data_IF_459861472795
#
_entry.id   IF_459861472795
#
_cell.length_a   1.000
_cell.length_b   1.000
_cell.length_c   1.000
_cell.angle_alpha   90.00
_cell.angle_beta   90.00
_cell.angle_gamma   90.00
#
_symmetry.space_group_name_H-M   'P 1'
#
loop_
_entity.id
_entity.type
_entity.pdbx_description
1 polymer ?
#
# COMPACT_ATOMS: atom_id res chain seq x y z
N UNK A 1 46.07 -4.63 4.85
CA UNK A 1 45.16 -4.77 6.26
C UNK A 1 44.31 -4.50 5.86
N UNK A 2 43.17 -5.64 5.90
CA UNK A 2 41.35 -5.25 5.61
C UNK A 2 41.04 -5.91 6.57
N UNK A 3 40.34 -5.96 7.95
CA UNK A 3 39.85 -6.46 8.69
C UNK A 3 38.39 -7.38 8.30
N UNK A 4 38.75 -8.85 7.77
CA UNK A 4 37.84 -9.60 8.11
C UNK A 4 37.13 -10.13 9.20
N UNK A 5 36.07 -9.09 9.30
CA UNK A 5 35.55 -9.24 10.80
C UNK A 5 34.64 -10.20 10.66
N UNK A 6 34.77 -11.55 11.02
CA UNK A 6 34.18 -12.80 11.65
C UNK A 6 32.77 -12.92 12.29
N UNK A 7 31.76 -12.83 11.08
CA UNK A 7 30.52 -13.10 11.57
C UNK A 7 30.24 -14.16 12.01
N UNK A 8 30.02 -14.00 13.62
CA UNK A 8 29.42 -14.98 14.17
C UNK A 8 27.86 -15.01 14.25
N UNK A 9 27.80 -15.16 13.37
CA UNK A 9 25.73 -15.73 13.19
C UNK A 9 25.39 -16.55 14.47
N UNK A 10 24.89 -15.66 15.14
CA UNK A 10 24.19 -15.95 16.16
C UNK A 10 23.38 -17.29 15.54
N UNK A 11 23.23 -18.25 15.70
CA UNK A 11 21.64 -19.35 15.31
C UNK A 11 20.66 -19.31 15.42
N UNK A 12 19.65 -18.83 15.16
CA UNK A 12 18.44 -18.82 14.95
C UNK A 12 17.86 -20.20 14.66
N UNK A 13 17.28 -21.02 15.58
CA UNK A 13 16.54 -22.24 15.29
C UNK A 13 16.48 -22.20 13.64
N UNK A 14 17.40 -22.80 12.98
CA UNK A 14 17.18 -23.12 11.68
C UNK A 14 15.83 -24.06 11.04
N UNK A 15 14.71 -23.48 11.26
CA UNK A 15 13.62 -24.20 10.18
C UNK A 15 12.43 -22.90 9.90
N UNK A 16 12.48 -23.29 8.40
CA UNK A 16 11.31 -22.35 7.60
C UNK A 16 10.40 -21.86 8.78
N UNK A 17 9.74 -20.67 8.86
CA UNK A 17 8.70 -19.98 9.60
C UNK A 17 7.61 -20.76 9.00
N UNK A 18 6.53 -21.16 9.63
CA UNK A 18 5.33 -21.97 9.39
C UNK A 18 4.56 -21.04 8.65
N UNK A 19 4.66 -19.72 9.43
CA UNK A 19 3.83 -19.05 8.98
C UNK A 19 3.55 -18.37 7.47
N UNK A 20 4.87 -17.59 6.88
CA UNK A 20 5.19 -17.45 5.50
C UNK A 20 4.66 -18.36 4.50
N UNK A 21 5.45 -19.78 5.14
CA UNK A 21 4.73 -21.32 4.20
C UNK A 21 4.04 -21.62 3.74
N UNK A 22 3.00 -20.99 4.83
CA UNK A 22 1.51 -21.66 4.84
C UNK A 22 0.65 -19.97 4.18
N UNK A 23 0.65 -19.07 4.36
CA UNK A 23 0.25 -17.65 3.80
C UNK A 23 0.78 -17.76 1.96
N UNK A 24 1.73 -18.55 1.71
CA UNK A 24 2.19 -18.43 0.19
C UNK A 24 1.63 -19.84 -0.77
N UNK A 25 1.31 -20.92 -0.20
CA UNK A 25 1.27 -21.85 -0.02
C UNK A 25 -0.86 -21.83 -0.43
N UNK A 26 -1.51 -20.67 -0.21
CA UNK A 26 -2.84 -19.78 -0.27
C UNK A 26 -2.57 -19.52 -1.71
N UNK A 27 -1.56 -18.57 -2.23
CA UNK A 27 -1.19 -17.91 -3.35
C UNK A 27 -0.80 -19.24 -4.42
N UNK A 28 -0.35 -20.31 -3.88
CA UNK A 28 -0.39 -21.00 -5.08
C UNK A 28 1.37 -21.48 -4.88
N UNK A 29 1.96 -20.84 -4.12
CA UNK A 29 3.66 -21.02 -3.74
C UNK A 29 4.21 -19.41 -4.04
N UNK A 30 5.11 -19.66 -2.99
CA UNK A 30 6.31 -18.32 -2.62
C UNK A 30 6.71 -17.58 -4.48
N UNK A 31 6.27 -16.15 -4.19
CA UNK A 31 6.76 -15.26 -5.41
C UNK A 31 8.01 -15.14 -5.13
N UNK A 32 8.41 -14.67 -6.80
CA UNK A 32 9.91 -14.39 -6.63
C UNK A 32 10.11 -12.84 -6.02
N UNK A 33 10.77 -13.30 -4.75
CA UNK A 33 11.51 -11.32 -4.21
C UNK A 33 11.88 -9.92 -4.47
N UNK A 34 12.33 -11.05 -5.97
CA UNK A 34 13.27 -9.27 -6.73
C UNK A 34 12.44 -8.79 -7.79
N UNK A 35 10.68 -9.50 -7.80
CA UNK A 35 9.85 -8.60 -8.19
C UNK A 35 8.71 -8.17 -7.40
N UNK A 36 8.57 -6.92 -7.19
CA UNK A 36 7.50 -6.15 -6.26
C UNK A 36 6.24 -6.52 -6.40
N UNK A 37 5.99 -6.30 -8.01
CA UNK A 37 4.30 -6.66 -8.73
C UNK A 37 4.02 -7.71 -8.45
N UNK A 38 4.75 -8.93 -8.89
CA UNK A 38 4.53 -10.70 -8.57
C UNK A 38 4.25 -10.85 -6.99
N UNK A 39 5.10 -10.40 -6.05
CA UNK A 39 4.96 -10.08 -4.62
C UNK A 39 3.73 -9.52 -4.20
N UNK A 40 2.77 -8.59 -4.85
CA UNK A 40 1.40 -8.00 -4.46
C UNK A 40 0.78 -8.51 -5.09
N UNK A 41 0.99 -9.16 -6.23
CA UNK A 41 -0.32 -10.25 -6.63
C UNK A 41 -0.10 -11.32 -6.26
N UNK A 42 0.47 -12.14 -5.46
CA UNK A 42 0.60 -13.49 -5.20
C UNK A 42 -0.04 -12.81 -3.39
N UNK A 43 0.34 -11.88 -2.96
CA UNK A 43 -0.38 -11.50 -1.56
C UNK A 43 -2.06 -11.24 -1.81
N UNK A 44 -2.47 -10.55 -2.31
CA UNK A 44 -3.50 -9.94 -3.63
C UNK A 44 -4.41 -11.34 -3.39
N UNK A 45 -3.48 -12.26 -3.78
CA UNK A 45 -4.62 -13.95 -4.38
C UNK A 45 -4.56 -14.65 -2.99
N UNK A 46 -3.69 -14.37 -1.87
CA UNK A 46 -3.73 -14.77 -0.70
C UNK A 46 -4.86 -14.49 -0.14
N UNK A 47 -4.98 -13.18 -0.19
CA UNK A 47 -6.21 -12.26 1.17
C UNK A 47 -6.92 -12.67 0.35
N UNK A 48 -7.45 -13.00 -0.90
CA UNK A 48 -8.80 -13.17 -1.76
C UNK A 48 -8.77 -15.07 -0.93
N UNK A 49 -8.28 -15.87 -0.84
CA UNK A 49 -8.26 -17.00 -0.41
C UNK A 49 -8.63 -17.57 1.05
N UNK A 50 -7.96 -16.44 1.82
CA UNK A 50 -8.06 -15.96 3.13
C UNK A 50 -9.69 -15.80 3.51
N UNK A 51 -10.41 -14.49 2.78
CA UNK A 51 -11.67 -13.99 1.74
C UNK A 51 -12.99 -15.21 1.51
N UNK A 52 -12.36 -15.90 0.65
CA UNK A 52 -13.60 -16.67 -0.06
C UNK A 52 -13.97 -17.93 1.50
N UNK A 53 -13.04 -18.16 2.38
CA UNK A 53 -13.14 -19.34 3.27
C UNK A 53 -14.63 -18.76 4.20
N UNK A 54 -15.57 -18.95 3.25
CA UNK A 54 -16.77 -18.70 3.82
C UNK A 54 -17.19 -19.87 4.59
N UNK A 55 -15.92 -20.81 5.37
CA UNK A 55 -16.13 -21.71 6.61
C UNK A 55 -14.99 -21.18 7.28
N UNK A 56 -15.58 -20.63 8.47
CA UNK A 56 -14.81 -19.48 9.55
C UNK A 56 -13.63 -20.50 9.98
N UNK A 57 -12.62 -20.03 9.42
CA UNK A 57 -11.75 -20.58 10.68
C UNK A 57 -10.36 -22.07 10.40
N UNK A 58 -10.59 -22.37 8.99
CA UNK A 58 -9.65 -23.18 8.82
C UNK A 58 -7.82 -22.59 8.41
N UNK A 59 -7.66 -22.24 7.31
CA UNK A 59 -6.59 -21.30 7.37
C UNK A 59 -6.33 -20.10 8.55
N UNK A 60 -6.99 -19.05 8.18
CA UNK A 60 -6.71 -17.94 8.95
C UNK A 60 -6.58 -17.88 10.60
N UNK A 61 -7.59 -19.34 11.30
CA UNK A 61 -7.32 -19.80 12.83
C UNK A 61 -6.15 -20.67 12.42
N UNK A 62 -5.68 -21.10 11.84
CA UNK A 62 -4.62 -21.84 11.57
C UNK A 62 -3.08 -21.18 11.25
N UNK A 63 -2.82 -19.92 11.00
CA UNK A 63 -2.26 -18.73 10.93
C UNK A 63 -2.02 -18.55 12.54
N UNK A 64 -3.22 -18.44 12.73
CA UNK A 64 -3.76 -17.49 14.33
C UNK A 64 -2.88 -18.04 15.40
N UNK A 65 -3.12 -20.05 14.94
CA UNK A 65 -3.04 -20.71 15.83
C UNK A 65 -1.06 -21.15 15.76
N UNK A 66 -0.60 -20.88 14.83
CA UNK A 66 0.98 -21.10 14.37
C UNK A 66 1.49 -20.16 14.81
N UNK A 67 1.38 -18.65 14.94
CA UNK A 67 1.85 -17.57 15.43
C UNK A 67 1.61 -17.69 16.95
N UNK A 68 1.03 -18.45 18.11
CA UNK A 68 0.67 -18.53 19.18
C UNK A 68 1.94 -19.76 19.72
N UNK A 69 2.74 -20.74 18.76
CA UNK A 69 3.47 -21.14 18.86
C UNK A 69 4.89 -20.65 18.78
N UNK A 70 5.91 -21.02 19.51
CA UNK A 70 7.36 -20.36 20.12
C UNK A 70 7.55 -19.79 19.19
N UNK A 71 7.86 -20.67 18.19
CA UNK A 71 8.50 -20.44 16.80
C UNK A 71 8.38 -19.25 15.96
N UNK A 72 6.84 -18.94 15.62
CA UNK A 72 6.33 -17.99 14.54
C UNK A 72 5.74 -16.67 15.70
N UNK A 73 5.99 -16.65 17.44
CA UNK A 73 5.19 -15.40 17.73
C UNK A 73 5.97 -14.61 17.02
N UNK A 74 7.53 -14.27 16.40
CA UNK A 74 7.68 -13.13 15.60
C UNK A 74 6.86 -12.24 14.65
N UNK A 75 6.04 -13.47 13.66
CA UNK A 75 4.69 -12.46 13.11
C UNK A 75 3.54 -12.25 14.11
N UNK A 76 3.43 -12.62 15.41
CA UNK A 76 2.32 -12.23 15.77
C UNK A 76 2.70 -10.40 15.90
N UNK A 77 0.95 -9.68 16.00
CA UNK A 77 0.80 -8.66 16.02
C UNK A 77 1.10 -8.13 18.10
N UNK A 78 1.66 -6.89 17.90
CA UNK A 78 2.05 -6.48 19.44
C UNK A 78 0.47 -6.51 20.47
N UNK A 79 -0.40 -6.47 20.08
CA UNK A 79 -1.93 -6.72 21.12
C UNK A 79 -1.79 -8.22 21.23
N UNK A 80 -1.22 -8.78 20.56
CA UNK A 80 -1.13 -10.76 20.47
C UNK A 80 -0.65 -10.89 21.58
N UNK A 81 0.69 -10.58 21.69
CA UNK A 81 2.31 -10.63 22.48
C UNK A 81 1.25 -10.28 24.12
N UNK A 82 0.54 -9.75 24.24
CA UNK A 82 0.32 -9.21 25.09
C UNK A 82 -0.78 -9.58 25.59
N UNK A 83 -1.79 -10.29 24.89
CA UNK A 83 -2.78 -11.00 24.94
C UNK A 83 -4.30 -10.33 25.04
N UNK A 84 -4.21 -9.25 24.61
CA UNK A 84 -5.52 -8.84 23.95
C UNK A 84 -6.18 -8.93 22.97
N UNK A 85 -7.58 -9.30 22.51
CA UNK A 85 -7.89 -9.55 22.17
C UNK A 85 -8.10 -9.03 20.66
N UNK A 86 -7.56 -10.39 19.24
CA UNK A 86 -7.51 -10.47 18.51
C UNK A 86 -8.25 -10.42 17.42
N UNK A 87 -8.41 -9.39 16.01
CA UNK A 87 -9.43 -8.81 15.45
C UNK A 87 -8.19 -9.22 13.87
N UNK A 88 -9.48 -8.70 12.67
CA UNK A 88 -8.69 -8.43 11.41
C UNK A 88 -7.52 -8.02 11.46
N UNK A 89 -7.47 -6.74 12.04
CA UNK A 89 -6.48 -5.98 11.69
C UNK A 89 -4.95 -6.52 12.81
N UNK A 90 -4.71 -7.35 13.78
CA UNK A 90 -3.70 -8.35 13.98
C UNK A 90 -3.66 -9.14 12.79
N UNK A 91 -4.36 -9.60 12.12
CA UNK A 91 -4.12 -10.53 10.94
C UNK A 91 -3.38 -9.79 9.85
N UNK A 92 -3.62 -8.32 9.80
CA UNK A 92 -3.33 -7.82 8.75
C UNK A 92 -1.84 -6.74 8.99
N UNK A 93 -1.52 -7.22 10.31
CA UNK A 93 -0.15 -6.74 10.96
C UNK A 93 1.01 -7.88 10.46
N UNK A 94 0.50 -9.28 10.43
CA UNK A 94 0.90 -10.45 10.11
C UNK A 94 1.34 -10.52 8.38
N UNK A 95 0.20 -10.17 7.88
CA UNK A 95 0.65 -10.11 6.20
C UNK A 95 1.49 -9.17 5.94
N UNK A 96 1.39 -8.09 6.54
CA UNK A 96 2.34 -6.80 6.26
C UNK A 96 4.25 -7.51 7.19
N UNK A 97 4.18 -8.30 7.82
CA UNK A 97 5.61 -8.86 8.08
C UNK A 97 5.86 -9.79 7.53
N UNK A 98 4.79 -10.86 7.01
CA UNK A 98 5.21 -11.54 5.61
C UNK A 98 5.90 -11.28 4.33
N UNK A 99 5.14 -10.18 3.64
CA UNK A 99 5.41 -9.56 2.47
C UNK A 99 6.71 -8.31 2.86
N UNK A 100 6.66 -8.12 3.57
CA UNK A 100 8.02 -7.20 4.05
C UNK A 100 9.16 -8.07 3.87
N UNK A 101 8.83 -9.40 4.70
CA UNK A 101 10.14 -10.27 4.86
C UNK A 101 10.61 -10.55 3.60
N UNK A 102 9.58 -11.44 2.66
CA UNK A 102 9.20 -11.96 1.38
C UNK A 102 10.64 -11.14 0.32
N UNK A 103 9.90 -9.31 0.23
CA UNK A 103 10.33 -8.50 -0.59
C UNK A 103 12.12 -8.06 0.17
N UNK A 104 12.28 -8.32 1.39
CA UNK A 104 13.84 -7.65 1.74
C UNK A 104 14.91 -9.02 2.14
N UNK A 105 14.15 -9.70 2.18
CA UNK A 105 14.85 -11.29 2.61
C UNK A 105 15.06 -11.05 4.53
N UNK A 106 14.57 -10.06 5.20
CA UNK A 106 15.06 -10.07 6.23
C UNK A 106 13.68 -9.51 7.14
N UNK A 107 12.95 -10.04 8.68
CA UNK A 107 12.27 -9.78 9.23
C UNK A 107 12.59 -8.13 9.75
N UNK A 108 11.49 -7.14 9.69
CA UNK A 108 11.26 -6.03 9.91
C UNK A 108 11.52 -5.52 11.05
N UNK A 109 11.33 -6.41 12.07
CA UNK A 109 12.05 -6.61 13.62
C UNK A 109 12.94 -7.37 14.29
N UNK A 110 13.59 -7.49 13.32
CA UNK A 110 14.80 -8.69 13.41
C UNK A 110 14.11 -9.91 13.56
N UNK A 111 15.08 -11.09 13.90
CA UNK A 111 14.92 -12.32 14.16
C UNK A 111 14.59 -12.87 15.87
N UNK A 112 14.32 -11.65 16.65
CA UNK A 112 13.63 -10.92 18.20
C UNK A 112 12.60 -10.50 18.17
N UNK A 113 12.24 -9.93 17.43
CA UNK A 113 11.52 -9.12 17.24
C UNK A 113 11.67 -7.79 18.25
N UNK A 114 12.74 -7.23 18.46
CA UNK A 114 12.92 -6.47 19.14
C UNK A 114 14.00 -4.77 18.43
N UNK A 115 14.27 -5.48 17.20
CA UNK A 115 15.25 -4.79 16.09
C UNK A 115 14.70 -4.05 15.11
N UNK A 116 14.14 -2.30 15.36
CA UNK A 116 13.39 -2.34 14.14
C UNK A 116 14.65 -1.42 13.13
N UNK A 117 15.77 -1.93 13.66
CA UNK A 117 17.07 -1.22 12.47
C UNK A 117 17.02 -1.84 11.42
N UNK A 118 16.94 -3.51 11.33
CA UNK A 118 17.28 -4.08 10.31
C UNK A 118 16.43 -3.76 8.84
N UNK A 119 15.04 -3.10 9.29
CA UNK A 119 14.40 -3.16 8.43
C UNK A 119 14.59 -1.47 7.34
N UNK A 120 15.43 -0.39 7.97
CA UNK A 120 15.78 0.97 7.44
C UNK A 120 16.59 0.89 6.31
N UNK A 121 17.15 0.09 6.24
CA UNK A 121 18.22 -0.32 4.90
C UNK A 121 17.40 -0.96 3.84
N UNK A 122 17.16 -1.91 4.37
CA UNK A 122 16.61 -3.29 3.13
C UNK A 122 14.77 -2.69 2.73
N UNK A 123 14.33 -2.03 3.75
CA UNK A 123 13.25 -1.30 3.06
C UNK A 123 13.03 0.10 2.06
N UNK A 124 14.78 0.22 1.84
CA UNK A 124 15.33 0.87 0.61
C UNK A 124 15.17 0.17 -0.77
N UNK A 125 15.04 -1.61 -0.74
CA UNK A 125 14.80 -2.15 -1.64
C UNK A 125 13.20 -2.21 -2.11
N UNK A 126 12.88 -1.41 -1.53
CA UNK A 126 10.90 -1.59 -1.78
C UNK A 126 10.75 -0.27 -2.73
N UNK A 127 9.70 -0.53 -3.52
CA UNK A 127 9.21 0.41 -4.03
C UNK A 127 8.41 1.55 -2.85
N UNK A 128 8.70 2.77 -2.74
CA UNK A 128 8.33 3.88 -2.05
C UNK A 128 6.83 3.68 -1.36
N UNK A 129 5.87 3.54 -2.48
CA UNK A 129 4.73 3.73 -2.53
C UNK A 129 3.65 2.28 -2.15
N UNK A 130 4.63 0.69 -2.38
CA UNK A 130 4.52 -0.26 -1.59
C UNK A 130 5.09 -0.26 -0.19
N UNK A 131 5.99 0.29 0.35
CA UNK A 131 6.82 0.29 1.22
C UNK A 131 5.71 1.46 2.31
N UNK A 132 5.33 2.34 1.83
CA UNK A 132 4.24 2.92 2.23
C UNK A 132 2.64 2.48 3.16
N UNK A 133 2.43 1.25 2.13
CA UNK A 133 1.39 0.56 2.37
C UNK A 133 1.89 -0.29 3.26
N UNK A 134 2.83 -1.01 3.20
CA UNK A 134 3.49 -1.70 4.52
C UNK A 134 3.37 -1.30 5.79
N UNK A 135 4.19 -0.35 5.86
CA UNK A 135 4.27 0.80 7.25
C UNK A 135 2.95 0.75 7.99
N UNK A 136 2.09 1.26 6.92
CA UNK A 136 0.61 1.33 7.99
C UNK A 136 0.23 -0.21 7.71
N UNK A 137 0.20 -0.99 7.35
CA UNK A 137 -0.02 -2.61 8.10
C UNK A 137 0.83 -2.81 9.02
N UNK A 138 1.94 -2.59 9.38
CA UNK A 138 2.80 -2.40 10.48
C UNK A 138 2.82 -2.11 11.78
N UNK A 139 2.11 -1.20 11.81
CA UNK A 139 1.57 -0.03 12.77
C UNK A 139 1.83 -0.47 13.99
N UNK A 140 2.33 0.23 15.12
CA UNK A 140 2.15 -0.40 16.64
C UNK A 140 0.75 -0.48 16.85
N UNK A 141 0.01 0.44 16.68
CA UNK A 141 -1.10 0.76 17.04
C UNK A 141 -2.34 0.15 15.88
N UNK A 142 -3.40 -0.70 16.37
CA UNK A 142 -4.19 -1.09 15.66
C UNK A 142 -5.37 -0.55 14.95
N UNK A 143 -5.49 0.58 15.69
CA UNK A 143 -6.30 1.56 15.19
C UNK A 143 -5.04 2.64 13.98
N UNK A 144 -4.72 2.65 13.51
CA UNK A 144 -3.77 2.98 12.72
C UNK A 144 -3.34 2.04 10.93
N UNK A 145 -3.74 0.69 11.65
CA UNK A 145 -3.30 -0.22 10.50
C UNK A 145 -5.27 -0.02 9.45
N UNK A 146 -4.83 -0.37 8.61
CA UNK A 146 -6.13 -1.21 7.73
C UNK A 146 -7.29 -1.89 8.36
N UNK A 147 -8.23 -1.35 7.96
CA UNK A 147 -9.58 -2.18 8.97
C UNK A 147 -10.04 -3.28 8.89
N UNK A 148 -9.25 -3.81 7.63
CA UNK A 148 -10.05 -4.90 7.28
C UNK A 148 -8.64 -5.73 6.01
N UNK A 149 -8.71 -6.79 6.08
CA UNK A 149 -7.67 -7.23 5.11
C UNK A 149 -8.38 -7.40 3.59
N UNK A 150 -9.60 -6.97 3.44
CA UNK A 150 -10.02 -6.20 2.12
C UNK A 150 -9.54 -4.98 1.56
N UNK A 151 -9.46 -4.10 2.83
CA UNK A 151 -8.72 -2.66 2.78
C UNK A 151 -7.23 -2.98 2.36
N UNK A 152 -6.42 -3.55 2.96
CA UNK A 152 -4.92 -4.20 2.37
C UNK A 152 -4.92 -4.73 1.30
N UNK A 153 -5.86 -5.46 0.62
CA UNK A 153 -5.70 -6.28 -0.62
C UNK A 153 -6.12 -4.75 -1.65
N UNK A 154 -6.89 -4.18 -1.43
CA UNK A 154 -7.68 -3.04 -2.22
C UNK A 154 -6.03 -2.02 -2.50
N UNK A 155 -5.52 -1.59 -1.30
CA UNK A 155 -4.69 -1.01 -1.50
C UNK A 155 -3.36 -1.09 -2.29
N UNK A 156 -3.06 -2.68 -2.29
CA UNK A 156 -1.61 -3.62 -3.06
C UNK A 156 -2.74 -3.70 -4.43
N UNK A 157 -3.97 -3.66 -4.78
CA UNK A 157 -4.41 -3.60 -5.94
C UNK A 157 -4.04 -2.51 -6.54
N UNK A 158 -4.14 -1.31 -5.76
CA UNK A 158 -3.83 0.18 -6.44
C UNK A 158 -2.86 0.29 -6.77
N UNK A 159 -1.36 -0.29 -5.88
CA UNK A 159 -0.56 -0.07 -6.13
C UNK A 159 -0.20 -0.75 -7.61
N UNK A 160 -0.45 -2.26 -8.33
CA UNK A 160 -0.01 -2.99 -8.73
C UNK A 160 -0.99 -2.19 -10.53
N UNK A 161 -1.79 -1.74 -10.01
CA UNK A 161 -2.40 -0.90 -10.97
C UNK A 161 -1.83 0.02 -11.59
N UNK A 162 -1.29 1.32 -10.44
CA UNK A 162 0.25 2.06 -10.82
C UNK A 162 1.27 1.61 -11.41
N UNK A 163 1.92 0.69 -11.36
CA UNK A 163 3.51 0.16 -11.38
C UNK A 163 2.82 -0.22 -12.77
N UNK A 164 1.65 -0.67 -13.75
CA UNK A 164 1.25 -0.87 -14.76
C UNK A 164 0.89 0.06 -15.70
N UNK A 165 0.50 0.98 -15.19
CA UNK A 165 0.00 2.40 -16.30
C UNK A 165 1.48 2.97 -16.32
N UNK A 166 2.72 3.15 -15.00
CA UNK A 166 4.07 3.84 -15.61
C UNK A 166 4.40 2.79 -16.35
N UNK A 167 4.63 2.14 -16.28
CA UNK A 167 5.03 0.55 -17.58
C UNK A 167 4.35 1.27 -18.87
N UNK A 168 3.32 1.77 -19.18
CA UNK A 168 2.65 2.24 -20.26
C UNK A 168 3.06 3.01 -21.12
N UNK A 169 3.84 3.02 -22.49
CA UNK A 169 4.74 3.81 -22.92
C UNK A 169 3.83 5.44 -23.05
N UNK A 170 4.53 6.90 -22.33
CA UNK A 170 3.30 7.26 -22.39
C UNK A 170 3.02 7.96 -23.86
N UNK A 171 1.61 8.18 -24.10
CA UNK A 171 0.85 8.76 -24.67
C UNK A 171 1.66 9.89 -25.43
N UNK A 172 2.25 9.61 -27.26
CA UNK A 172 3.19 10.40 -27.97
C UNK A 172 2.20 11.65 -27.65
N UNK A 173 2.12 12.95 -27.01
CA UNK A 173 1.58 13.94 -27.54
C UNK A 173 1.12 13.91 -29.27
N UNK A 174 0.24 13.86 -29.86
CA UNK A 174 -0.26 13.69 -30.91
C UNK A 174 -0.13 14.67 -30.89
N UNK A 175 0.81 15.56 -32.26
CA UNK A 175 1.44 16.34 -32.72
C UNK A 175 -0.01 17.18 -32.82
N UNK A 176 -0.18 18.12 -32.64
CA UNK A 176 -1.92 18.80 -33.24
C UNK A 176 -1.27 19.23 -34.58
N UNK A 177 -1.25 19.48 -35.96
CA UNK A 177 -1.27 19.58 -36.86
C UNK A 177 -1.05 21.64 -36.66
N UNK A 178 -0.03 22.19 -37.27
CA UNK A 178 0.20 23.85 -37.34
C UNK A 178 -1.58 23.84 -38.01
N UNK A 179 -2.24 24.62 -37.63
CA UNK A 179 -3.43 25.39 -38.03
C UNK A 179 -3.06 26.09 -39.42
N UNK A 180 -3.13 25.89 -40.98
CA UNK A 180 -2.74 26.44 -42.03
C UNK A 180 -2.84 28.19 -41.85
N UNK A 181 -1.90 29.17 -42.01
CA UNK A 181 -2.84 30.27 -42.27
C UNK A 181 -3.30 30.88 -43.12
N UNK A 182 -4.39 30.88 -43.44
CA UNK A 182 -5.64 30.76 -44.21
C UNK A 182 -7.17 31.16 -43.78
N UNK A 183 -7.03 31.71 -43.20
CA UNK A 183 -8.87 31.81 -42.40
C UNK A 183 -8.59 33.79 -42.10
N UNK A 184 -9.03 34.32 -42.55
CA UNK A 184 -8.77 36.02 -42.75
C UNK A 184 -10.18 36.12 -41.84
N UNK A 185 -10.18 36.36 -40.43
CA UNK A 185 -11.55 36.68 -39.58
C UNK A 185 -11.85 38.04 -40.03
N UNK A 186 -12.87 38.40 -40.79
CA UNK A 186 -12.84 39.72 -41.63
C UNK A 186 -13.93 40.56 -40.03
N UNK A 187 -12.81 41.82 -39.53
CA UNK A 187 -13.40 42.47 -38.55
C UNK A 187 -14.98 42.95 -38.86
N UNK A 188 -15.51 42.57 -37.68
CA UNK A 188 -16.72 43.95 -38.13
C UNK A 188 -16.57 45.00 -36.96
N UNK A 189 -16.93 46.33 -37.20
CA UNK A 189 -16.63 47.41 -36.71
C UNK A 189 -17.61 47.80 -35.76
N UNK A 190 -17.67 48.51 -34.37
CA UNK A 190 -18.52 48.79 -33.54
C UNK A 190 -19.50 49.79 -34.09
N UNK A 191 -20.65 49.93 -33.43
CA UNK A 191 -21.80 50.64 -33.33
C UNK A 191 -22.18 51.07 -32.00
N UNK A 192 -23.03 52.21 -31.91
CA UNK A 192 -22.78 53.10 -30.58
C UNK A 192 -24.18 53.04 -29.85
N UNK A 193 -24.35 53.13 -28.49
CA UNK A 193 -25.00 52.84 -27.81
C UNK A 193 -25.59 54.17 -27.39
N UNK A 194 -26.91 54.91 -27.30
CA UNK A 194 -27.50 56.25 -27.30
C UNK A 194 -27.64 56.41 -26.08
N UNK A 195 -27.67 57.61 -25.11
CA UNK A 195 -27.98 58.22 -23.74
C UNK A 195 -28.89 58.08 -22.66
N UNK A 196 -29.54 57.87 -22.00
CA UNK A 196 -30.77 58.34 -21.33
C UNK A 196 -30.83 59.11 -20.63
N UNK A 197 -31.56 60.48 -20.33
CA UNK A 197 -31.21 61.76 -19.97
C UNK A 197 -33.17 61.85 -19.02
N UNK A 198 -33.11 61.86 -18.54
CA UNK A 198 -34.26 62.54 -17.24
C UNK A 198 -34.97 62.31 -16.12
N UNK A 199 -34.28 63.34 -14.98
CA UNK A 199 -35.07 63.47 -13.76
C UNK A 199 -35.78 64.73 -13.88
N UNK A 200 -37.12 64.85 -13.24
CA UNK A 200 -36.89 65.12 -12.46
C UNK A 200 -37.96 65.55 -11.22
N UNK A 201 -38.48 65.72 -10.20
CA UNK A 201 -39.16 66.74 -9.17
C UNK A 201 -39.46 66.15 -8.10
N UNK A 202 -39.73 67.15 -6.85
CA UNK A 202 -40.15 66.55 -5.49
C UNK A 202 -41.40 67.32 -5.21
N UNK A 203 -41.84 66.12 -4.04
CA UNK A 203 -42.92 67.66 -2.94
C UNK A 203 -44.00 66.07 -1.82
N UNK A 204 -43.41 66.39 -0.76
CA UNK A 204 -43.80 67.30 0.25
C UNK A 204 -45.54 66.98 0.35
N UNK A 205 -46.04 66.56 1.79
CA UNK A 205 -46.63 66.80 2.59
C UNK A 205 -47.68 65.63 3.08
N UNK A 206 -47.62 66.10 4.47
CA UNK A 206 -48.72 65.23 5.37
C UNK A 206 -50.00 64.28 5.00
N UNK A 207 -49.67 63.45 6.04
CA UNK A 207 -50.91 63.41 7.01
C UNK A 207 -50.52 62.25 8.21
#
# INVERSE_FOLDING_TARGET
MVAVTNRRAVTVPEGPSVVPRMFWKLAGGRPNPDDPVEVALRAIAALEALERVDRPGVTASTLTFLMRLDGDRVYAAPEQLRGEPTSQRSLVFTVGVVVFETLTGCHPFGATGRSARAGGEAARCVPPELRAVLETAMAPFAADRWSSLRALRDELARFVGRQRTAIAPAPRPRSVPPPCPGSAVRRVAAGTVPPAAGAPAARARDA
#
